data_IF_777569005094
#
_entry.id   IF_777569005094
#
_cell.length_a   1.000
_cell.length_b   1.000
_cell.length_c   1.000
_cell.angle_alpha   90.00
_cell.angle_beta   90.00
_cell.angle_gamma   90.00
#
_symmetry.space_group_name_H-M   'P 1'
#
loop_
_entity.id
_entity.type
_entity.pdbx_description
1 polymer ?
#
# COMPACT_ATOMS: atom_id res chain seq x y z
N UNK A 1 -21.71 -63.35 37.23
CA UNK A 1 -21.08 -63.83 36.76
C UNK A 1 -19.87 -62.34 36.29
N UNK A 2 -18.84 -63.09 36.13
CA UNK A 2 -17.39 -62.46 35.46
C UNK A 2 -16.80 -61.26 36.21
N UNK A 3 -16.09 -61.18 37.22
CA UNK A 3 -14.84 -61.65 37.30
C UNK A 3 -13.79 -60.19 36.69
N UNK A 4 -13.18 -59.13 37.87
CA UNK A 4 -11.76 -58.57 37.23
C UNK A 4 -10.77 -59.62 36.66
N UNK A 5 -9.73 -57.95 35.65
CA UNK A 5 -8.41 -57.97 36.16
C UNK A 5 -7.49 -57.27 35.60
N UNK A 6 -7.10 -56.24 36.32
CA UNK A 6 -5.96 -55.66 35.43
C UNK A 6 -4.76 -56.16 34.50
N UNK A 7 -3.76 -55.45 33.90
CA UNK A 7 -2.99 -56.21 33.37
C UNK A 7 -2.18 -55.02 33.04
N UNK A 8 -1.09 -55.24 33.29
CA UNK A 8 0.46 -54.34 33.43
C UNK A 8 0.64 -53.87 31.81
N UNK A 9 1.64 -52.84 32.07
CA UNK A 9 2.06 -52.18 31.02
C UNK A 9 4.04 -53.31 31.05
N UNK A 10 4.44 -53.57 30.14
CA UNK A 10 5.75 -53.72 29.38
C UNK A 10 6.06 -53.27 28.32
N UNK A 11 7.06 -52.59 28.36
CA UNK A 11 7.87 -52.23 26.94
C UNK A 11 8.91 -52.96 26.50
N UNK A 12 8.60 -53.57 25.34
CA UNK A 12 9.70 -54.44 24.50
C UNK A 12 10.14 -53.13 23.74
N UNK A 13 11.91 -53.21 23.74
CA UNK A 13 12.46 -52.31 23.28
C UNK A 13 12.93 -53.81 22.11
N UNK A 14 13.02 -53.63 21.39
CA UNK A 14 13.65 -54.59 20.22
C UNK A 14 14.60 -54.01 19.02
N UNK A 15 15.99 -54.07 19.27
CA UNK A 15 16.93 -53.39 18.55
C UNK A 15 17.79 -55.05 18.25
N UNK A 16 18.04 -55.22 16.77
CA UNK A 16 18.75 -55.70 15.57
C UNK A 16 18.72 -55.01 14.31
N UNK A 17 19.41 -55.68 13.97
CA UNK A 17 20.87 -54.59 13.32
C UNK A 17 20.88 -54.72 12.11
N UNK A 18 21.96 -53.26 11.43
CA UNK A 18 22.15 -52.61 9.91
C UNK A 18 22.63 -53.38 9.41
N UNK A 19 22.00 -54.32 8.12
CA UNK A 19 21.98 -54.37 6.87
C UNK A 19 21.64 -53.39 5.71
N UNK A 20 22.67 -52.57 5.46
CA UNK A 20 22.96 -52.28 4.40
C UNK A 20 22.73 -53.08 2.81
N UNK A 21 21.89 -52.96 2.34
CA UNK A 21 21.38 -53.59 1.05
C UNK A 21 21.03 -52.36 -0.08
N UNK A 22 21.55 -51.98 -1.40
CA UNK A 22 21.07 -51.14 -1.96
C UNK A 22 19.82 -51.40 -3.08
N UNK A 23 18.57 -50.43 -2.51
CA UNK A 23 17.92 -49.96 -3.87
C UNK A 23 17.95 -48.56 -4.43
N UNK A 24 18.22 -48.74 -5.79
CA UNK A 24 18.37 -48.06 -7.00
C UNK A 24 17.70 -46.11 -6.80
N UNK A 25 18.75 -45.76 -7.58
CA UNK A 25 19.01 -43.95 -7.22
C UNK A 25 17.52 -44.07 -8.05
N UNK A 26 16.14 -43.63 -8.02
CA UNK A 26 15.20 -43.10 -8.74
C UNK A 26 15.35 -40.96 -8.87
N UNK A 27 15.77 -40.92 -9.86
CA UNK A 27 16.17 -39.88 -10.41
C UNK A 27 14.65 -38.64 -10.55
N UNK A 28 14.45 -38.60 -9.52
CA UNK A 28 12.94 -37.41 -9.48
C UNK A 28 12.35 -37.18 -8.01
N UNK A 29 13.30 -36.58 -7.37
CA UNK A 29 12.41 -35.94 -6.08
C UNK A 29 13.56 -34.40 -6.06
N UNK A 30 13.78 -33.61 -7.27
CA UNK A 30 13.97 -32.58 -7.30
C UNK A 30 12.41 -31.52 -6.42
N UNK A 31 13.07 -31.30 -5.33
CA UNK A 31 12.01 -30.31 -4.55
C UNK A 31 11.51 -29.52 -6.24
N UNK A 32 10.55 -29.41 -6.71
CA UNK A 32 10.14 -28.27 -7.66
C UNK A 32 10.53 -27.30 -6.64
N UNK A 33 11.57 -26.29 -6.82
CA UNK A 33 11.52 -25.11 -6.75
C UNK A 33 10.17 -24.19 -7.64
N UNK A 34 9.38 -24.49 -6.80
CA UNK A 34 8.57 -23.24 -6.84
C UNK A 34 9.15 -21.89 -6.63
N UNK A 35 9.59 -21.12 -7.84
CA UNK A 35 10.44 -20.28 -8.31
C UNK A 35 9.23 -18.99 -7.31
N UNK A 36 9.31 -18.92 -5.65
CA UNK A 36 8.97 -17.56 -4.55
C UNK A 36 9.75 -16.85 -5.97
N UNK A 37 9.59 -16.02 -6.90
CA UNK A 37 9.89 -14.27 -7.21
C UNK A 37 10.03 -13.72 -6.01
N UNK A 38 11.14 -13.82 -5.48
CA UNK A 38 11.54 -12.84 -4.68
C UNK A 38 10.96 -11.40 -4.95
N UNK A 39 9.60 -11.00 -3.88
CA UNK A 39 9.14 -10.21 -4.18
C UNK A 39 9.42 -8.75 -3.50
N UNK A 40 10.17 -7.54 -3.89
CA UNK A 40 10.73 -6.40 -3.09
C UNK A 40 9.30 -5.63 -2.61
N UNK A 41 9.21 -5.45 -1.22
CA UNK A 41 7.79 -5.14 -1.13
C UNK A 41 8.79 -3.14 -0.78
N UNK A 42 7.94 -1.91 -1.26
CA UNK A 42 8.67 -0.75 -1.49
C UNK A 42 7.66 0.36 -0.10
N UNK A 43 8.14 0.81 0.18
CA UNK A 43 7.15 1.91 0.92
C UNK A 43 7.20 3.15 0.80
N UNK A 44 6.20 3.88 0.19
CA UNK A 44 6.69 4.88 -0.01
C UNK A 44 5.89 6.54 0.53
N UNK A 45 6.14 7.59 0.94
CA UNK A 45 5.51 8.79 1.61
C UNK A 45 4.97 9.60 0.63
N UNK A 46 3.53 9.49 0.81
CA UNK A 46 2.74 10.36 0.15
C UNK A 46 2.31 11.61 0.71
N UNK A 47 2.09 12.65 0.30
CA UNK A 47 1.67 13.86 1.16
C UNK A 47 0.33 14.44 -0.05
N UNK A 48 -0.82 14.85 1.11
CA UNK A 48 -1.78 14.93 0.24
C UNK A 48 -2.39 16.58 0.77
N UNK A 49 -2.68 17.29 -0.53
CA UNK A 49 -2.98 18.23 -0.70
C UNK A 49 -4.41 18.72 0.51
N UNK A 50 -4.33 20.21 0.80
CA UNK A 50 -5.41 20.05 1.59
C UNK A 50 -7.21 20.15 1.22
N UNK A 51 -6.98 20.58 -0.29
CA UNK A 51 -8.42 20.75 -1.03
C UNK A 51 -8.30 19.76 -1.79
N UNK A 52 -9.64 19.58 -2.04
CA UNK A 52 -10.19 18.50 -3.02
C UNK A 52 -10.95 19.06 -4.58
N UNK A 53 -11.16 18.42 -5.42
CA UNK A 53 -12.15 18.88 -6.34
C UNK A 53 -12.57 17.32 -7.27
N UNK A 54 -13.56 17.02 -6.81
CA UNK A 54 -13.96 15.49 -6.82
C UNK A 54 -14.88 15.42 -8.24
N UNK A 55 -14.97 14.66 -8.91
CA UNK A 55 -15.78 14.33 -10.90
C UNK A 55 -16.51 13.16 -10.07
N UNK A 56 -17.42 13.00 -10.06
CA UNK A 56 -18.34 12.10 -9.54
C UNK A 56 -18.57 11.37 -10.95
N UNK A 57 -19.16 9.82 -11.37
CA UNK A 57 -19.20 9.26 -12.48
C UNK A 57 -20.98 9.55 -12.95
N UNK A 58 -21.01 10.39 -12.29
CA UNK A 58 -22.36 11.30 -12.72
C UNK A 58 -22.13 12.10 -13.53
N UNK A 59 -21.38 12.58 -13.81
CA UNK A 59 -20.83 13.85 -14.33
C UNK A 59 -21.01 15.09 -13.57
N UNK A 60 -21.51 15.13 -12.29
CA UNK A 60 -21.41 16.05 -11.27
C UNK A 60 -20.23 16.71 -10.59
N UNK A 61 -19.75 17.59 -10.30
CA UNK A 61 -18.59 18.07 -9.73
C UNK A 61 -18.64 18.45 -7.79
N UNK A 62 -18.18 17.98 -7.24
CA UNK A 62 -18.00 18.23 -5.63
C UNK A 62 -16.71 18.95 -5.36
N UNK A 63 -16.32 19.80 -4.37
CA UNK A 63 -15.48 20.30 -3.76
C UNK A 63 -15.31 20.79 -2.17
N UNK A 64 -13.91 20.24 -1.83
CA UNK A 64 -14.32 20.55 -0.45
C UNK A 64 -12.51 20.56 -0.02
N UNK A 65 -12.40 20.86 1.22
CA UNK A 65 -11.01 19.91 2.09
C UNK A 65 -11.09 18.51 2.20
N UNK A 66 -9.96 18.15 1.97
CA UNK A 66 -9.61 16.97 2.39
C UNK A 66 -9.55 16.39 3.79
N UNK A 67 -10.32 15.48 4.10
CA UNK A 67 -9.97 15.09 5.50
C UNK A 67 -9.61 13.47 5.83
N UNK A 68 -9.81 12.31 4.81
CA UNK A 68 -9.62 11.07 4.79
C UNK A 68 -9.86 10.61 3.37
N UNK A 69 -9.41 9.38 3.32
CA UNK A 69 -9.63 8.64 2.28
C UNK A 69 -9.33 7.27 2.95
N UNK A 70 -10.19 6.35 2.56
CA UNK A 70 -10.11 4.95 3.14
C UNK A 70 -11.42 3.74 2.09
N UNK A 71 -11.12 2.53 2.02
CA UNK A 71 -11.68 1.79 1.16
C UNK A 71 -12.78 1.98 0.63
N UNK A 72 -13.46 2.65 1.51
CA UNK A 72 -14.87 2.72 1.54
C UNK A 72 -15.71 4.48 0.97
N UNK A 73 -14.98 5.45 0.94
CA UNK A 73 -15.05 6.93 0.80
C UNK A 73 -14.03 7.81 0.77
N UNK A 74 -14.27 8.72 0.43
CA UNK A 74 -13.96 9.95 0.47
C UNK A 74 -14.31 10.76 1.45
N UNK A 75 -13.69 11.09 2.63
CA UNK A 75 -14.05 12.11 3.67
C UNK A 75 -13.63 13.76 3.03
N UNK A 76 -14.74 14.58 3.15
CA UNK A 76 -14.69 15.86 2.45
C UNK A 76 -15.00 16.75 3.90
N UNK A 77 -14.96 17.90 3.85
CA UNK A 77 -15.36 18.97 4.40
C UNK A 77 -15.65 20.22 3.74
N UNK A 78 -17.14 20.87 3.90
CA UNK A 78 -17.42 21.94 3.17
C UNK A 78 -17.99 23.21 4.47
N UNK A 79 -17.54 24.14 4.41
CA UNK A 79 -18.15 24.63 5.27
C UNK A 79 -18.50 24.42 6.61
N UNK A 80 -19.32 23.67 7.49
CA UNK A 80 -19.63 23.39 8.30
C UNK A 80 -20.28 22.15 8.48
N UNK A 81 -20.13 21.20 6.76
CA UNK A 81 -20.72 20.37 6.86
C UNK A 81 -19.52 19.24 6.51
N UNK A 82 -19.66 17.44 7.01
CA UNK A 82 -18.62 16.82 6.64
C UNK A 82 -19.86 15.91 5.61
N UNK A 83 -19.30 15.41 4.42
CA UNK A 83 -19.37 14.28 3.87
C UNK A 83 -18.62 13.42 3.51
N UNK A 84 -19.47 12.06 3.51
CA UNK A 84 -18.56 10.74 2.83
C UNK A 84 -19.41 10.60 1.74
N UNK A 85 -18.60 10.72 0.64
CA UNK A 85 -18.73 10.32 -1.06
C UNK A 85 -17.77 8.70 -1.52
N UNK A 86 -19.24 8.18 -1.47
CA UNK A 86 -18.61 6.43 -1.85
C UNK A 86 -17.48 6.70 -2.90
N UNK A 87 -16.87 5.60 -2.69
CA UNK A 87 -15.34 5.76 -4.17
C UNK A 87 -16.33 4.48 -5.01
N UNK A 88 -16.98 4.21 -5.13
CA UNK A 88 -18.21 4.22 -6.53
C UNK A 88 -18.79 5.18 -7.29
N UNK A 89 -18.70 6.10 -6.65
CA UNK A 89 -19.56 7.15 -7.14
C UNK A 89 -18.30 8.36 -8.12
N UNK A 90 -16.87 8.01 -7.42
CA UNK A 90 -15.94 8.90 -7.94
C UNK A 90 -15.15 8.31 -9.12
N UNK A 91 -15.39 9.56 -9.99
CA UNK A 91 -14.39 9.27 -11.30
C UNK A 91 -12.94 9.21 -10.86
N UNK A 92 -12.74 10.62 -10.59
CA UNK A 92 -10.86 10.92 -9.95
C UNK A 92 -11.38 12.21 -9.02
N UNK A 93 -10.27 12.55 -8.28
CA UNK A 93 -10.20 13.32 -7.21
C UNK A 93 -8.90 13.88 -7.80
N UNK A 94 -9.20 15.78 -8.00
CA UNK A 94 -7.74 16.30 -8.36
C UNK A 94 -7.16 17.36 -6.88
N UNK A 95 -6.25 17.30 -6.30
CA UNK A 95 -5.91 17.94 -5.30
C UNK A 95 -5.02 19.34 -5.23
N UNK A 96 -5.63 20.55 -4.92
CA UNK A 96 -5.28 21.39 -4.95
C UNK A 96 -4.42 22.08 -3.49
N UNK A 97 -4.62 23.56 -3.58
CA UNK A 97 -3.61 24.80 -2.58
C UNK A 97 -2.60 24.39 -2.26
N UNK A 98 -2.68 23.75 -0.93
CA UNK A 98 -1.56 23.53 0.04
C UNK A 98 -1.27 22.28 0.28
N UNK A 99 -0.04 21.68 0.59
CA UNK A 99 0.62 20.44 0.95
C UNK A 99 1.30 20.67 2.46
N UNK A 100 1.49 20.13 3.53
CA UNK A 100 2.16 19.87 4.35
C UNK A 100 3.13 18.55 4.04
N UNK A 101 4.32 19.35 4.29
CA UNK A 101 5.82 18.41 3.90
C UNK A 101 6.40 18.05 5.60
N UNK A 102 6.57 16.78 5.62
CA UNK A 102 7.17 16.52 6.73
C UNK A 102 8.48 16.90 6.75
N UNK A 103 9.26 17.11 7.71
CA UNK A 103 10.87 17.58 7.82
C UNK A 103 11.84 16.38 7.76
N UNK A 104 10.71 15.12 7.30
CA UNK A 104 12.03 13.71 7.70
C UNK A 104 10.94 12.43 7.27
N UNK A 105 11.49 11.18 7.38
CA UNK A 105 10.21 10.27 7.04
C UNK A 105 9.50 9.81 8.48
N UNK A 106 9.74 10.02 9.65
CA UNK A 106 9.65 9.83 10.79
C UNK A 106 8.28 10.26 11.15
N UNK A 107 8.10 11.70 10.50
CA UNK A 107 7.08 12.68 10.72
C UNK A 107 5.81 12.06 9.98
N UNK A 108 4.69 12.62 10.69
CA UNK A 108 3.49 12.29 10.31
C UNK A 108 2.88 13.53 10.23
N UNK A 109 2.42 14.52 9.09
CA UNK A 109 1.78 15.54 9.16
C UNK A 109 0.74 15.93 9.46
N UNK A 110 0.06 16.12 10.42
CA UNK A 110 -1.11 16.86 10.75
C UNK A 110 -1.12 18.26 11.03
N UNK A 111 -2.46 19.03 11.25
CA UNK A 111 -2.63 20.72 11.06
C UNK A 111 -1.85 20.99 11.96
N UNK A 112 -1.47 21.20 12.68
CA UNK A 112 -1.30 21.19 14.67
C UNK A 112 0.28 20.78 14.48
N UNK A 113 0.98 20.54 13.55
CA UNK A 113 2.38 19.39 13.42
C UNK A 113 3.67 20.33 13.21
N UNK A 114 3.95 21.36 14.19
CA UNK A 114 5.14 22.35 13.62
C UNK A 114 6.53 21.76 12.91
N UNK A 115 6.80 20.37 13.14
CA UNK A 115 7.50 19.80 11.77
C UNK A 115 7.08 19.62 10.84
N UNK A 116 6.07 19.86 10.17
CA UNK A 116 5.51 19.93 8.96
C UNK A 116 5.55 21.34 8.43
N UNK A 117 6.21 21.92 7.27
CA UNK A 117 6.23 23.18 6.45
C UNK A 117 5.11 23.13 5.76
N UNK A 118 4.20 24.35 5.38
CA UNK A 118 3.44 24.38 4.55
C UNK A 118 3.93 24.93 3.31
N UNK A 119 2.97 24.29 1.84
CA UNK A 119 4.07 24.29 0.77
C UNK A 119 2.89 24.88 -0.34
N UNK A 120 3.13 25.76 -1.08
CA UNK A 120 1.71 26.09 -2.26
C UNK A 120 2.14 24.95 -3.23
N UNK A 121 1.07 23.99 -3.35
CA UNK A 121 0.92 23.34 -4.65
C UNK A 121 0.95 24.20 -5.77
N UNK A 122 2.05 24.82 -6.57
CA UNK A 122 2.00 25.56 -7.63
C UNK A 122 1.60 24.35 -8.80
N UNK A 123 0.39 24.36 -9.58
CA UNK A 123 0.12 24.01 -10.93
C UNK A 123 1.06 23.94 -12.42
N UNK A 124 1.71 24.92 -11.81
CA UNK A 124 2.87 24.81 -12.88
C UNK A 124 4.13 24.59 -12.17
N UNK A 125 4.14 23.11 -12.42
CA UNK A 125 5.34 22.11 -12.03
C UNK A 125 6.42 22.13 -13.11
N UNK A 126 7.51 22.48 -12.93
CA UNK A 126 8.06 22.37 -14.28
C UNK A 126 9.03 21.05 -14.33
N UNK A 127 8.52 19.95 -13.31
CA UNK A 127 8.47 18.39 -13.39
C UNK A 127 7.28 18.08 -14.08
N UNK A 128 7.32 16.88 -14.61
CA UNK A 128 6.74 15.91 -15.12
C UNK A 128 5.75 14.89 -13.76
N UNK A 129 5.19 14.99 -13.71
CA UNK A 129 4.26 13.90 -12.77
C UNK A 129 3.97 12.36 -12.76
N UNK A 130 4.40 12.10 -12.07
CA UNK A 130 5.11 10.49 -12.16
C UNK A 130 3.46 10.03 -11.75
N UNK A 131 2.79 8.70 -13.14
CA UNK A 131 2.15 7.91 -12.79
C UNK A 131 1.93 6.86 -12.59
N UNK A 132 1.48 5.98 -11.68
CA UNK A 132 1.13 4.89 -11.62
C UNK A 132 -0.09 4.23 -11.41
N UNK A 133 -0.17 3.01 -12.18
CA UNK A 133 -1.22 2.53 -12.73
C UNK A 133 -1.98 1.15 -12.09
N UNK A 134 -2.84 0.55 -11.89
CA UNK A 134 -3.95 -0.10 -11.18
C UNK A 134 -2.84 -1.18 -9.70
N UNK A 135 -2.98 0.43 -8.81
CA UNK A 135 -2.64 -0.18 -7.54
C UNK A 135 -3.94 -0.58 -6.83
N UNK A 136 -4.26 -1.14 -5.74
CA UNK A 136 -5.11 -1.96 -4.82
C UNK A 136 -5.09 -0.49 -4.28
N UNK A 137 -6.14 0.03 -3.94
CA UNK A 137 -6.45 1.39 -3.04
C UNK A 137 -6.45 0.81 -1.17
N UNK A 138 -5.83 -0.37 -1.00
CA UNK A 138 -5.68 -0.54 0.27
C UNK A 138 -4.22 -0.62 0.14
N UNK A 139 -3.32 -0.65 -0.77
CA UNK A 139 -1.96 -0.19 -0.31
C UNK A 139 -2.01 1.32 -0.51
N UNK A 140 -2.67 2.03 -0.26
CA UNK A 140 -2.47 3.73 0.32
C UNK A 140 -3.32 3.47 1.97
N UNK A 141 -2.02 3.66 2.58
CA UNK A 141 -2.51 3.85 4.55
C UNK A 141 -2.37 4.84 4.70
N UNK A 142 -3.93 5.60 4.84
CA UNK A 142 -3.41 6.92 5.52
C UNK A 142 -3.48 6.92 7.04
N UNK A 143 -2.83 7.44 7.37
CA UNK A 143 -2.97 7.97 9.11
C UNK A 143 -4.08 8.83 9.10
N UNK A 144 -5.19 8.10 10.26
CA UNK A 144 -6.26 9.07 10.60
C UNK A 144 -5.99 10.17 10.81
N UNK A 145 -6.48 11.41 10.50
CA UNK A 145 -6.18 12.90 10.42
C UNK A 145 -4.98 13.06 10.57
N UNK A 146 -4.49 12.47 9.49
CA UNK A 146 -2.86 12.72 8.88
C UNK A 146 -3.15 13.37 7.58
N UNK A 147 -2.27 14.41 6.44
CA UNK A 147 -2.10 15.06 5.96
C UNK A 147 -0.99 13.91 4.63
N UNK A 148 0.03 12.58 5.55
CA UNK A 148 0.94 11.67 4.85
C UNK A 148 0.03 10.36 4.83
N UNK A 149 0.01 9.59 3.93
CA UNK A 149 -0.09 8.37 3.91
C UNK A 149 1.14 7.54 3.76
N UNK A 150 1.23 6.14 3.76
CA UNK A 150 2.19 5.62 3.39
C UNK A 150 1.45 4.61 1.74
N UNK A 151 2.17 4.60 0.88
CA UNK A 151 2.03 3.95 -0.42
C UNK A 151 2.68 2.54 -0.39
N UNK A 152 1.98 1.35 -0.44
CA UNK A 152 3.35 0.15 -0.10
C UNK A 152 2.70 -0.72 -1.55
N UNK A 153 4.20 -0.66 -2.18
CA UNK A 153 4.03 -1.49 -3.23
C UNK A 153 4.91 -2.65 -3.50
N UNK A 154 4.38 -3.73 -4.06
CA UNK A 154 4.88 -5.14 -4.49
C UNK A 154 5.45 -5.66 -5.52
N UNK A 155 6.55 -5.80 -5.94
CA UNK A 155 7.17 -5.95 -7.17
C UNK A 155 7.76 -7.05 -7.53
N UNK A 156 7.60 -7.99 -8.40
CA UNK A 156 8.44 -9.31 -8.37
C UNK A 156 10.00 -8.23 -8.56
N UNK A 157 10.91 -9.47 -8.30
CA UNK A 157 12.66 -9.00 -8.22
C UNK A 157 12.80 -8.97 -9.90
N UNK A 158 12.39 -9.55 -11.00
CA UNK A 158 12.48 -9.05 -12.42
C UNK A 158 12.66 -8.24 -12.69
N UNK A 159 11.70 -7.01 -12.24
CA UNK A 159 11.73 -5.25 -12.69
C UNK A 159 13.52 -5.11 -12.89
N UNK A 160 13.92 -5.06 -13.70
CA UNK A 160 14.97 -4.51 -13.94
C UNK A 160 15.46 -2.96 -13.29
N UNK A 161 16.97 -3.38 -12.52
CA UNK A 161 17.57 -2.02 -12.00
C UNK A 161 17.67 -1.26 -13.28
N UNK A 162 17.55 -1.40 -14.43
CA UNK A 162 17.83 -0.31 -15.56
C UNK A 162 16.91 0.00 -15.73
N UNK A 163 15.16 0.16 -15.16
CA UNK A 163 14.43 1.08 -15.08
C UNK A 163 14.59 2.29 -13.59
N UNK A 164 15.27 3.29 -14.10
CA UNK A 164 15.56 4.10 -12.74
C UNK A 164 14.55 4.56 -11.96
N UNK A 165 14.04 3.33 -11.27
CA UNK A 165 13.35 3.92 -10.38
C UNK A 165 13.69 5.03 -9.12
N UNK A 166 15.05 5.34 -9.20
CA UNK A 166 15.60 6.17 -8.41
C UNK A 166 14.36 7.37 -7.60
N UNK A 167 13.64 7.97 -8.73
CA UNK A 167 12.43 8.55 -8.10
C UNK A 167 11.82 8.28 -7.43
N UNK A 168 11.13 7.11 -6.79
CA UNK A 168 10.39 6.54 -5.88
C UNK A 168 11.25 6.35 -4.46
N UNK A 169 12.59 6.79 -4.25
CA UNK A 169 13.69 6.70 -3.45
C UNK A 169 13.07 7.59 -2.28
N UNK A 170 12.93 6.91 -0.85
CA UNK A 170 12.44 7.24 0.27
C UNK A 170 13.21 9.21 0.63
N UNK A 171 13.93 8.84 0.18
CA UNK A 171 15.10 10.26 -0.15
C UNK A 171 13.53 11.62 -0.07
N UNK A 172 12.94 11.36 -0.88
CA UNK A 172 11.32 12.07 -1.36
C UNK A 172 10.92 11.87 -0.62
N UNK A 173 9.53 13.15 -0.95
CA UNK A 173 8.19 12.97 -0.55
C UNK A 173 7.21 13.06 -1.68
N UNK A 174 6.00 12.30 -1.93
CA UNK A 174 5.57 12.28 -2.87
C UNK A 174 4.35 12.84 -3.07
N UNK A 175 4.19 14.14 -3.90
CA UNK A 175 2.58 15.16 -3.67
C UNK A 175 1.61 14.24 -4.60
N UNK A 176 0.79 13.62 -3.75
CA UNK A 176 0.20 13.89 -4.76
C UNK A 176 -1.26 14.92 -5.63
N UNK A 177 -1.13 14.46 -6.93
CA UNK A 177 -1.39 15.56 -8.00
C UNK A 177 -3.60 15.18 -7.99
N UNK A 178 -3.47 13.87 -8.57
CA UNK A 178 -4.61 13.38 -8.82
C UNK A 178 -4.67 11.90 -8.09
N UNK A 179 -6.22 11.50 -8.72
CA UNK A 179 -6.36 9.55 -7.94
C UNK A 179 -7.53 9.35 -8.62
N UNK A 180 -7.17 8.85 -9.65
CA UNK A 180 -8.56 8.11 -10.57
C UNK A 180 -9.25 6.83 -9.16
N UNK A 181 -10.16 6.39 -10.26
CA UNK A 181 -10.74 5.68 -9.30
C UNK A 181 -11.16 4.56 -10.64
N UNK A 182 -11.02 3.23 -10.57
CA UNK A 182 -11.96 2.70 -11.85
C UNK A 182 -13.10 2.29 -11.28
N UNK A 183 -14.10 1.50 -12.43
CA UNK A 183 -15.42 1.15 -12.19
C UNK A 183 -15.38 0.26 -10.89
N UNK A 184 -14.47 -0.63 -10.44
CA UNK A 184 -15.15 -1.55 -8.84
C UNK A 184 -14.66 -0.48 -8.30
N UNK A 185 -13.87 0.68 -7.76
CA UNK A 185 -13.48 1.33 -6.70
C UNK A 185 -12.37 0.75 -6.43
N UNK A 186 -11.70 -0.56 -6.61
CA UNK A 186 -10.70 -1.23 -5.84
C UNK A 186 -9.58 -0.62 -6.17
N UNK A 187 -8.91 -0.50 -7.40
CA UNK A 187 -8.03 0.25 -8.02
C UNK A 187 -8.11 1.68 -8.20
N UNK A 188 -6.91 1.91 -8.30
CA UNK A 188 -6.67 3.23 -8.55
C UNK A 188 -5.44 3.77 -8.97
N UNK A 189 -5.47 5.11 -9.97
CA UNK A 189 -3.90 5.39 -10.38
C UNK A 189 -3.82 6.40 -10.20
N UNK A 190 -2.66 6.89 -9.52
CA UNK A 190 -1.82 7.71 -8.48
C UNK A 190 -1.14 8.81 -9.62
N UNK A 191 -1.43 10.11 -9.69
CA UNK A 191 -0.35 11.36 -10.27
C UNK A 191 0.10 11.53 -8.90
N UNK A 192 2.00 11.68 -8.65
CA UNK A 192 2.24 12.23 -7.96
C UNK A 192 3.55 12.92 -8.37
N UNK A 193 4.08 14.29 -7.75
CA UNK A 193 5.17 15.05 -8.40
C UNK A 193 6.22 14.62 -7.05
N UNK A 194 7.02 13.78 -7.33
CA UNK A 194 8.17 13.71 -6.42
C UNK A 194 9.00 15.30 -5.82
N UNK A 195 8.98 15.91 -4.36
CA UNK A 195 9.20 16.99 -4.37
C UNK A 195 10.33 16.90 -2.97
N UNK A 196 11.39 17.66 -2.95
CA UNK A 196 12.26 17.47 -1.31
C UNK A 196 11.47 17.64 -0.42
N UNK A 197 11.68 16.99 0.70
CA UNK A 197 11.64 17.53 1.75
C UNK A 197 11.35 18.81 2.28
#
# INVERSE_FOLDING_TARGET
MKRLLSMLLMSAVITVPNTALSIPLSPSLLPSQQNKEEQITREIQVAFPDFVVVSLKSGNRVTGNFLDLNNLSLIISFKDYVAGIPLSDIQSIEFKDQVLIPANQSVICQQSNNQCRRVPLSQNQEQEPTIMENIPLASLSLFRGSKTALLTITEPLQYDENENLNYLSNKNIHIINSLEIDESGELITISFIPSKR
#
